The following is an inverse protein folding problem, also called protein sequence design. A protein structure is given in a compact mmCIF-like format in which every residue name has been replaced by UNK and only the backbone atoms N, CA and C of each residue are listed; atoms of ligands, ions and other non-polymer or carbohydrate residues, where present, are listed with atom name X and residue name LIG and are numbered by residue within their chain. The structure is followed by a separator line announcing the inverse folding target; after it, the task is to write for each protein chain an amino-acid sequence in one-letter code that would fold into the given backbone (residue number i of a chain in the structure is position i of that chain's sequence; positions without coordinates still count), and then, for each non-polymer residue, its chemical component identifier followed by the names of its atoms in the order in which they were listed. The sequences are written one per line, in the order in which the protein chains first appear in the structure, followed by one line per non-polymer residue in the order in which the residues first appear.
data_IF_562844987414
#
_entry.id   IF_562844987414
#
_cell.length_a   1.000
_cell.length_b   1.000
_cell.length_c   1.000
_cell.angle_alpha   90.00
_cell.angle_beta   90.00
_cell.angle_gamma   90.00
#
_symmetry.space_group_name_H-M   'P 1'
#
loop_
_entity.id
_entity.type
_entity.pdbx_description
1 polymer ?
#
# COMPACT_ATOMS: atom_id res chain seq x y z
N UNK A 1 -46.88 -14.26 26.18
CA UNK A 1 -46.13 -13.46 25.03
C UNK A 1 -44.72 -13.18 25.35
N UNK A 2 -43.96 -14.29 26.25
CA UNK A 2 -42.54 -13.86 26.44
C UNK A 2 -41.68 -15.04 25.76
N UNK A 3 -41.85 -16.02 25.04
CA UNK A 3 -41.10 -17.01 24.43
C UNK A 3 -40.81 -15.90 22.80
N UNK A 4 -41.63 -15.11 22.43
CA UNK A 4 -40.82 -14.45 21.31
C UNK A 4 -40.46 -13.42 21.40
N UNK A 5 -40.16 -12.67 22.69
CA UNK A 5 -39.32 -11.94 22.55
C UNK A 5 -38.11 -12.36 22.75
N UNK A 6 -37.97 -13.12 23.61
CA UNK A 6 -36.30 -14.01 23.65
C UNK A 6 -35.77 -14.39 22.43
N UNK A 7 -36.84 -15.02 21.67
CA UNK A 7 -35.90 -15.37 20.32
C UNK A 7 -35.93 -14.34 19.55
N UNK A 8 -36.40 -12.97 19.12
CA UNK A 8 -36.30 -11.89 18.26
C UNK A 8 -34.53 -10.91 19.06
N UNK A 9 -34.71 -11.51 20.55
CA UNK A 9 -33.01 -10.84 20.73
C UNK A 9 -31.88 -11.56 20.56
N UNK A 10 -31.95 -12.95 20.58
CA UNK A 10 -31.02 -14.00 20.57
C UNK A 10 -30.75 -14.08 18.89
N UNK A 11 -31.49 -13.76 17.85
CA UNK A 11 -31.29 -13.63 16.52
C UNK A 11 -30.45 -12.59 16.47
N UNK A 12 -30.60 -11.27 16.72
CA UNK A 12 -30.42 -9.79 16.64
C UNK A 12 -28.91 -9.91 17.30
N UNK A 13 -28.47 -10.45 18.49
CA UNK A 13 -27.10 -10.13 18.91
C UNK A 13 -26.19 -11.65 18.07
N UNK A 14 -26.76 -12.19 17.52
CA UNK A 14 -26.35 -13.17 16.74
C UNK A 14 -25.31 -13.02 15.10
N UNK A 15 -26.57 -11.91 14.83
CA UNK A 15 -26.13 -10.87 13.48
C UNK A 15 -24.36 -9.92 13.64
N UNK A 16 -24.53 -9.37 15.10
CA UNK A 16 -24.14 -8.20 15.09
C UNK A 16 -22.78 -8.83 15.55
N UNK A 17 -22.71 -9.91 16.35
CA UNK A 17 -21.11 -10.60 16.65
C UNK A 17 -20.70 -11.20 15.48
N UNK A 18 -21.33 -11.82 14.16
CA UNK A 18 -20.67 -11.80 13.46
C UNK A 18 -20.52 -10.82 12.31
N UNK A 19 -21.01 -9.61 12.56
CA UNK A 19 -20.66 -8.93 11.53
C UNK A 19 -19.41 -7.98 12.31
N UNK A 20 -19.12 -8.05 13.34
CA UNK A 20 -17.69 -7.61 14.31
C UNK A 20 -16.80 -8.33 14.40
N UNK A 21 -17.03 -9.42 13.94
CA UNK A 21 -16.03 -10.64 13.29
C UNK A 21 -15.53 -10.53 11.98
N UNK A 22 -16.06 -10.50 11.24
CA UNK A 22 -15.85 -10.16 9.74
C UNK A 22 -14.96 -8.33 9.52
N UNK A 23 -15.45 -7.67 10.32
CA UNK A 23 -15.14 -6.29 10.48
C UNK A 23 -13.80 -6.91 10.41
N UNK A 24 -13.51 -7.09 12.06
CA UNK A 24 -12.40 -7.30 12.72
C UNK A 24 -11.05 -8.19 11.84
N UNK A 25 -11.69 -8.93 10.74
CA UNK A 25 -11.04 -9.79 9.73
C UNK A 25 -10.76 -9.05 8.19
N UNK A 26 -11.67 -8.27 8.30
CA UNK A 26 -10.93 -7.34 6.95
C UNK A 26 -10.00 -5.95 7.80
N UNK A 27 -10.35 -5.52 8.63
CA UNK A 27 -9.30 -4.58 9.41
C UNK A 27 -8.03 -5.13 9.78
N UNK A 28 -8.21 -5.86 9.78
CA UNK A 28 -6.45 -6.94 10.12
C UNK A 28 -6.11 -7.53 8.87
N UNK A 29 -6.39 -7.40 7.54
CA UNK A 29 -6.10 -7.86 6.52
C UNK A 29 -6.85 -6.54 5.73
N UNK A 30 -6.29 -5.74 5.48
CA UNK A 30 -6.74 -4.47 4.51
C UNK A 30 -6.10 -5.02 3.16
N UNK A 31 -7.23 -5.64 2.46
CA UNK A 31 -7.77 -5.96 1.14
C UNK A 31 -6.52 -5.45 0.44
N UNK A 32 -5.46 -6.29 0.23
CA UNK A 32 -4.56 -5.66 -0.85
C UNK A 32 -5.02 -6.15 -2.41
N UNK A 33 -6.21 -6.04 -2.59
CA UNK A 33 -6.42 -6.25 -4.12
C UNK A 33 -5.32 -5.52 -5.21
N UNK A 34 -5.58 -6.33 -6.14
CA UNK A 34 -3.95 -6.04 -7.44
C UNK A 34 -4.34 -4.07 -7.44
N UNK A 35 -3.88 -3.03 -6.53
CA UNK A 35 -3.31 -2.17 -6.90
C UNK A 35 -3.18 -0.98 -6.11
N UNK A 36 -3.20 -2.04 -4.71
CA UNK A 36 -3.13 -1.29 -3.44
C UNK A 36 -1.93 -0.55 -2.95
N UNK A 37 -0.45 -0.74 -4.38
CA UNK A 37 0.61 -0.15 -3.75
C UNK A 37 0.47 1.42 -4.56
N UNK A 38 0.52 2.83 -3.78
CA UNK A 38 0.66 3.98 -4.60
C UNK A 38 1.39 4.04 -5.90
N UNK A 39 0.95 4.47 -6.73
CA UNK A 39 1.92 4.82 -7.73
C UNK A 39 3.24 5.49 -7.59
N UNK A 40 4.38 5.07 -8.24
CA UNK A 40 5.87 6.39 -7.92
C UNK A 40 5.35 7.42 -8.41
N UNK A 41 5.37 8.21 -7.41
CA UNK A 41 4.98 9.70 -8.06
C UNK A 41 6.08 10.37 -8.98
N UNK A 42 7.85 9.81 -8.87
CA UNK A 42 8.33 10.14 -10.06
C UNK A 42 8.59 9.68 -11.47
N UNK A 43 8.07 8.64 -11.52
CA UNK A 43 7.83 7.35 -12.93
C UNK A 43 6.43 7.58 -13.46
N UNK A 44 5.40 8.32 -12.50
CA UNK A 44 3.87 8.02 -12.74
C UNK A 44 3.78 6.62 -12.94
N UNK A 45 4.31 5.48 -12.06
CA UNK A 45 4.12 4.08 -12.81
C UNK A 45 5.09 3.08 -13.71
N UNK A 46 4.92 3.61 -14.22
CA UNK A 46 5.89 3.17 -15.67
C UNK A 46 7.08 2.87 -15.27
N UNK A 47 7.60 2.54 -14.33
CA UNK A 47 8.92 2.31 -13.68
C UNK A 47 10.17 2.73 -14.50
N UNK A 48 9.85 3.18 -15.51
CA UNK A 48 11.15 4.39 -15.96
C UNK A 48 11.41 5.28 -16.29
N UNK A 49 12.38 6.66 -16.09
CA UNK A 49 12.51 7.87 -16.47
C UNK A 49 13.54 8.19 -17.16
N UNK A 50 13.19 9.45 -18.05
CA UNK A 50 14.64 9.76 -19.21
C UNK A 50 15.77 9.28 -18.65
N UNK A 51 16.52 9.04 -19.23
CA UNK A 51 18.48 8.42 -19.40
C UNK A 51 18.64 10.47 -18.54
N UNK A 52 19.27 10.31 -17.90
CA UNK A 52 19.95 11.51 -17.32
C UNK A 52 20.87 12.27 -18.15
N UNK A 53 21.70 11.46 -18.89
CA UNK A 53 22.96 11.64 -19.04
C UNK A 53 22.90 11.19 -21.04
N UNK A 54 23.65 12.44 -21.69
CA UNK A 54 23.91 12.79 -22.93
C UNK A 54 24.98 12.05 -23.32
N UNK A 55 25.19 12.07 -24.58
CA UNK A 55 26.26 11.37 -25.41
C UNK A 55 27.44 11.97 -25.66
N UNK A 56 28.71 12.32 -24.65
CA UNK A 56 29.84 12.98 -24.64
C UNK A 56 30.31 13.82 -26.09
N UNK A 57 29.62 13.18 -26.95
CA UNK A 57 30.17 14.28 -28.18
C UNK A 57 28.95 14.53 -29.23
N UNK A 58 28.01 14.46 -29.46
CA UNK A 58 26.86 14.56 -30.32
C UNK A 58 25.10 15.26 -29.45
N UNK A 59 25.32 15.17 -28.39
CA UNK A 59 23.93 16.10 -27.37
C UNK A 59 23.03 14.68 -27.59
N UNK A 60 23.11 13.44 -28.07
CA UNK A 60 22.29 12.20 -28.29
C UNK A 60 22.26 11.77 -27.32
N UNK A 61 20.85 11.36 -26.96
CA UNK A 61 20.46 9.60 -25.84
C UNK A 61 21.20 8.68 -26.38
N UNK A 62 21.87 8.56 -24.79
CA UNK A 62 22.84 6.94 -25.17
C UNK A 62 24.17 6.98 -24.62
N UNK A 63 24.15 7.76 -23.13
CA UNK A 63 25.41 7.19 -22.29
C UNK A 63 25.64 5.22 -22.07
N UNK A 64 26.30 5.06 -21.73
CA UNK A 64 26.60 3.51 -20.81
C UNK A 64 25.94 3.06 -19.67
N UNK A 65 25.55 3.97 -18.89
CA UNK A 65 24.05 3.80 -18.18
C UNK A 65 22.83 3.21 -18.26
N UNK A 66 22.15 4.08 -19.59
CA UNK A 66 21.32 3.54 -20.08
C UNK A 66 21.35 2.59 -21.07
N UNK A 67 22.61 2.06 -21.67
CA UNK A 67 23.24 1.39 -22.92
C UNK A 67 22.56 2.14 -24.57
N UNK A 68 22.28 2.90 -24.49
CA UNK A 68 21.95 3.39 -25.30
C UNK A 68 20.53 3.64 -25.53
N UNK A 69 19.94 3.17 -24.92
CA UNK A 69 18.13 3.14 -25.13
C UNK A 69 17.54 4.47 -24.25
N UNK A 70 18.21 5.40 -23.96
CA UNK A 70 17.67 6.84 -23.44
C UNK A 70 16.85 6.42 -22.63
N UNK A 71 16.19 5.14 -21.56
CA UNK A 71 15.37 5.35 -20.28
C UNK A 71 16.17 4.48 -19.42
N UNK A 72 16.29 4.96 -18.24
CA UNK A 72 17.15 4.33 -16.67
C UNK A 72 15.55 3.86 -16.38
N UNK A 73 15.99 3.01 -15.14
CA UNK A 73 15.23 2.56 -14.20
C UNK A 73 15.24 3.71 -13.12
N UNK A 74 13.56 3.79 -12.57
CA UNK A 74 13.47 5.10 -11.55
C UNK A 74 13.98 4.98 -10.90
N UNK A 75 14.96 5.85 -9.90
CA UNK A 75 15.65 5.56 -8.52
C UNK A 75 14.66 5.14 -7.27
N UNK A 76 13.61 6.53 -7.65
CA UNK A 76 12.62 5.98 -6.37
C UNK A 76 11.97 4.64 -5.99
N UNK A 77 11.86 3.93 -7.13
CA UNK A 77 10.69 2.63 -7.17
C UNK A 77 11.83 1.65 -7.54
N UNK A 78 13.04 1.50 -7.79
CA UNK A 78 14.47 1.10 -8.06
C UNK A 78 13.72 -0.12 -9.76
N UNK A 79 12.55 0.41 -10.28
CA UNK A 79 11.91 0.06 -11.67
C UNK A 79 10.68 -0.79 -11.39
N UNK A 80 10.67 -0.64 -10.37
CA UNK A 80 9.08 -1.73 -10.59
C UNK A 80 8.04 -0.33 -10.38
N UNK A 81 7.72 0.47 -10.60
CA UNK A 81 6.80 1.73 -10.96
C UNK A 81 5.76 1.79 -9.67
N UNK A 82 5.59 1.46 -8.81
CA UNK A 82 5.01 1.62 -7.15
C UNK A 82 5.92 1.93 -6.51
N UNK A 83 5.08 2.75 -5.50
CA UNK A 83 6.12 3.50 -4.48
C UNK A 83 6.02 2.62 -3.51
N UNK A 84 7.25 2.76 -3.24
CA UNK A 84 7.58 1.89 -1.73
C UNK A 84 6.95 2.55 -0.57
N UNK A 85 5.71 1.76 0.16
CA UNK A 85 5.17 1.99 1.26
C UNK A 85 6.24 1.57 2.61
N UNK A 86 7.23 2.81 3.43
CA UNK A 86 8.02 2.53 4.12
C UNK A 86 7.46 2.08 5.72
N UNK A 87 6.79 1.32 5.67
CA UNK A 87 6.22 0.85 7.01
C UNK A 87 7.07 1.38 8.11
N UNK A 88 6.72 2.25 8.94
CA UNK A 88 7.01 2.55 10.03
C UNK A 88 6.41 1.63 11.32
N UNK A 89 7.56 1.15 12.06
CA UNK A 89 7.36 0.94 13.66
C UNK A 89 6.68 2.35 14.57
N UNK A 90 5.42 2.59 14.80
CA UNK A 90 5.23 3.42 15.97
C UNK A 90 5.24 2.64 17.20
N UNK A 91 6.25 2.63 18.60
CA UNK A 91 6.17 2.04 19.44
C UNK A 91 5.55 3.14 20.36
N UNK A 92 4.61 2.94 20.59
CA UNK A 92 3.72 3.77 21.92
C UNK A 92 4.13 3.26 23.50
N UNK A 93 4.65 3.79 24.13
CA UNK A 93 4.55 3.35 25.62
C UNK A 93 3.23 4.06 26.32
N UNK A 94 2.56 2.66 26.80
CA UNK A 94 1.44 3.58 27.19
C UNK A 94 2.21 4.08 28.76
N UNK A 95 1.92 5.13 29.05
CA UNK A 95 1.75 6.38 30.38
C UNK A 95 1.46 5.16 31.37
N UNK A 96 1.97 4.75 32.17
CA UNK A 96 1.54 3.83 33.50
C UNK A 96 -0.22 4.53 34.08
N UNK A 97 -1.10 4.10 34.07
CA UNK A 97 -2.02 4.58 34.55
C UNK A 97 -1.96 4.07 36.35
N UNK A 98 -1.77 4.88 36.84
CA UNK A 98 -1.86 4.91 38.68
C UNK A 98 -3.23 4.38 38.93
N UNK A 99 -3.06 3.39 40.01
CA UNK A 99 -3.64 2.09 40.69
C UNK A 99 -5.08 2.86 41.37
#
# INVERSE_FOLDING_TARGET
MGAMVLTQLATGLSLLAGAVLVKSVMDQKPMAGPGQFPRCSTCNGTGRVNCLCSRWSDGDVGCRTCSGSGRMACSSCGGNGTGRPLPIQLSVRSPNRPS
#
